data_IF_050000582803
#
_entry.id   IF_050000582803
#
_cell.length_a   1.000
_cell.length_b   1.000
_cell.length_c   1.000
_cell.angle_alpha   90.00
_cell.angle_beta   90.00
_cell.angle_gamma   90.00
#
_symmetry.space_group_name_H-M   'P 1'
#
loop_
_entity.id
_entity.type
_entity.pdbx_description
1 polymer ?
#
# COMPACT_ATOMS: atom_id res chain seq x y z
N UNK A 1 19.59 30.53 11.36
CA UNK A 1 19.68 29.97 10.14
C UNK A 1 19.15 28.91 10.04
N UNK A 2 18.60 28.79 8.88
CA UNK A 2 17.91 27.60 8.38
C UNK A 2 18.41 26.23 8.12
N UNK A 3 17.72 25.17 9.13
CA UNK A 3 18.88 24.03 9.86
C UNK A 3 18.34 22.79 8.31
N UNK A 4 18.20 23.30 7.10
CA UNK A 4 17.83 22.68 5.99
C UNK A 4 18.18 23.52 5.10
N UNK A 5 18.57 22.73 3.47
CA UNK A 5 19.41 22.77 2.46
C UNK A 5 18.60 24.03 1.99
N UNK A 6 19.60 24.84 0.73
CA UNK A 6 18.99 25.79 0.32
C UNK A 6 17.62 25.02 -0.44
N UNK A 7 16.72 25.48 -0.59
CA UNK A 7 15.04 25.31 -1.15
C UNK A 7 14.68 24.17 0.02
N UNK A 8 15.03 23.61 0.54
CA UNK A 8 14.60 22.37 1.47
C UNK A 8 12.88 22.88 2.02
N UNK A 9 11.74 22.03 1.73
CA UNK A 9 10.79 22.30 1.76
C UNK A 9 10.75 22.93 3.76
N UNK A 10 10.02 23.51 4.55
CA UNK A 10 9.89 24.30 5.92
C UNK A 10 8.81 23.04 6.55
N UNK A 11 9.22 22.62 7.23
CA UNK A 11 7.97 21.52 8.25
C UNK A 11 7.06 22.49 9.07
N UNK A 12 5.67 21.84 8.95
CA UNK A 12 4.46 22.62 9.14
C UNK A 12 4.65 23.23 10.55
N UNK A 13 3.78 24.06 10.86
CA UNK A 13 3.51 24.69 12.22
C UNK A 13 2.80 23.96 13.34
N UNK A 14 3.07 24.49 14.15
CA UNK A 14 2.10 23.48 15.27
C UNK A 14 0.91 24.21 14.96
N UNK A 15 -0.28 23.07 15.60
CA UNK A 15 -1.42 23.68 15.62
C UNK A 15 -1.86 24.99 16.61
N UNK A 16 -1.27 24.82 17.56
CA UNK A 16 -1.21 26.27 18.45
C UNK A 16 -1.06 27.43 17.59
N UNK A 17 0.30 27.31 16.80
CA UNK A 17 0.63 28.53 15.75
C UNK A 17 0.01 28.88 14.80
N UNK A 18 -0.95 28.12 14.24
CA UNK A 18 -1.77 28.47 13.14
C UNK A 18 -2.92 29.36 14.52
N UNK A 19 -3.24 28.48 14.83
CA UNK A 19 -4.62 29.54 15.73
C UNK A 19 -4.20 30.72 16.23
N UNK A 20 -2.97 30.57 17.14
CA UNK A 20 -2.20 32.35 17.21
C UNK A 20 -2.03 32.61 15.91
N UNK A 21 -1.74 32.90 14.55
CA UNK A 21 -1.57 33.88 13.74
C UNK A 21 -2.95 33.66 13.32
N UNK A 22 -3.94 32.71 13.16
CA UNK A 22 -5.46 32.95 13.08
C UNK A 22 -5.89 34.12 14.20
N UNK A 23 -5.86 34.34 15.37
CA UNK A 23 -6.22 35.22 16.51
C UNK A 23 -5.48 36.77 16.34
N UNK A 24 -4.21 36.60 15.97
CA UNK A 24 -3.69 37.72 15.34
C UNK A 24 -4.40 38.07 13.70
N UNK A 25 -4.77 37.44 13.07
CA UNK A 25 -5.15 38.04 11.74
C UNK A 25 -6.60 38.55 11.78
N UNK A 26 -7.47 38.15 13.06
CA UNK A 26 -8.53 38.16 13.19
C UNK A 26 -9.00 39.73 13.88
N UNK A 27 -8.09 40.14 14.75
CA UNK A 27 -7.67 41.64 15.47
C UNK A 27 -6.50 42.61 15.55
N UNK A 28 -6.86 43.38 15.20
CA UNK A 28 -5.50 44.53 15.00
C UNK A 28 -5.03 44.75 15.98
N UNK A 29 -5.80 44.50 17.04
CA UNK A 29 -5.36 45.10 18.77
C UNK A 29 -4.44 44.19 19.33
N UNK A 30 -4.71 42.82 19.41
CA UNK A 30 -3.78 41.49 19.75
C UNK A 30 -2.39 41.49 18.87
N UNK A 31 -3.11 42.13 17.26
CA UNK A 31 -1.48 41.83 15.76
C UNK A 31 -0.57 43.51 16.42
N UNK A 32 -1.25 44.17 16.94
CA UNK A 32 -0.11 45.13 17.24
C UNK A 32 0.41 45.09 18.82
N UNK A 33 -0.07 43.97 19.51
CA UNK A 33 0.94 43.48 21.03
C UNK A 33 2.76 42.78 20.56
N UNK A 34 3.34 42.77 21.77
CA UNK A 34 4.63 42.25 21.80
C UNK A 34 3.97 40.55 21.82
N UNK A 35 5.25 39.94 21.03
CA UNK A 35 4.75 38.58 20.82
C UNK A 35 4.56 37.74 22.27
N UNK A 36 5.27 38.05 23.52
CA UNK A 36 4.90 37.54 24.60
C UNK A 36 3.29 37.74 25.07
N UNK A 37 2.45 38.87 24.93
CA UNK A 37 1.33 39.42 25.20
C UNK A 37 0.20 38.25 24.72
N UNK A 38 0.39 38.41 23.03
CA UNK A 38 0.01 37.23 22.18
C UNK A 38 0.06 36.21 22.27
N UNK A 39 1.20 35.22 22.54
CA UNK A 39 0.93 34.27 23.47
C UNK A 39 0.11 34.20 24.33
N UNK A 40 0.67 34.70 25.60
CA UNK A 40 -0.22 34.53 26.39
C UNK A 40 -1.78 34.46 26.68
N UNK A 41 -2.06 35.49 25.48
CA UNK A 41 -3.90 35.40 25.29
C UNK A 41 -3.72 34.25 25.14
N UNK A 42 -3.13 33.90 23.55
CA UNK A 42 -3.23 32.70 22.49
C UNK A 42 -3.62 31.21 23.83
N UNK A 43 -2.74 31.52 24.34
CA UNK A 43 -2.67 30.19 25.44
C UNK A 43 -3.65 30.02 26.19
N UNK A 44 -4.32 31.14 26.94
CA UNK A 44 -5.37 31.09 27.77
C UNK A 44 -6.70 30.47 26.66
N UNK A 45 -6.64 31.19 25.80
CA UNK A 45 -8.27 31.17 24.98
C UNK A 45 -7.94 29.54 24.38
N UNK A 46 -6.58 29.35 23.66
CA UNK A 46 -6.31 27.97 23.31
C UNK A 46 -6.98 26.97 24.83
N UNK A 47 -6.37 27.27 25.97
CA UNK A 47 -7.00 25.98 26.64
C UNK A 47 -8.35 25.67 27.10
N UNK A 48 -8.85 27.20 26.80
CA UNK A 48 -10.37 27.02 27.30
C UNK A 48 -11.28 26.49 26.07
N UNK A 49 -10.83 26.29 24.90
CA UNK A 49 -11.43 25.66 23.88
C UNK A 49 -11.48 24.03 24.09
N UNK A 50 -13.02 23.88 23.40
CA UNK A 50 -13.01 22.67 23.24
C UNK A 50 -12.06 21.87 22.33
N UNK A 51 -12.31 20.20 22.75
CA UNK A 51 -11.46 19.35 21.98
C UNK A 51 -11.79 19.52 20.58
N UNK A 52 -13.01 19.45 20.11
CA UNK A 52 -13.88 19.47 18.72
C UNK A 52 -12.85 20.77 17.89
N UNK A 53 -13.12 22.16 18.64
CA UNK A 53 -12.63 23.35 17.95
C UNK A 53 -10.60 23.49 17.99
N UNK A 54 -10.26 22.44 18.99
CA UNK A 54 -8.83 22.16 18.10
C UNK A 54 -8.28 21.53 17.26
N UNK A 55 -9.20 20.87 17.41
CA UNK A 55 -9.36 19.28 15.85
C UNK A 55 -9.17 20.08 14.59
N UNK A 56 -9.79 21.23 14.22
CA UNK A 56 -9.57 21.82 12.89
C UNK A 56 -8.39 21.98 12.61
N UNK A 57 -7.61 22.44 13.83
CA UNK A 57 -6.36 23.36 13.64
C UNK A 57 -5.47 21.78 13.56
N UNK A 58 -5.43 20.69 14.51
CA UNK A 58 -4.73 19.87 14.16
C UNK A 58 -5.23 18.49 12.77
N UNK A 59 -6.32 18.68 12.23
CA UNK A 59 -6.56 18.42 11.11
C UNK A 59 -5.35 18.94 9.82
N UNK A 60 -5.60 20.44 10.39
CA UNK A 60 -4.79 21.21 9.47
C UNK A 60 -3.38 21.12 9.27
N UNK A 61 -2.86 20.97 10.21
CA UNK A 61 -1.64 20.70 10.19
C UNK A 61 -1.42 18.86 9.82
N UNK A 62 -2.53 17.94 10.19
CA UNK A 62 -1.81 16.89 9.11
C UNK A 62 -2.07 16.71 7.94
N UNK A 63 -2.93 17.49 7.20
CA UNK A 63 -3.01 18.08 5.84
C UNK A 63 -1.63 18.39 5.66
N UNK A 64 -0.79 19.64 5.58
CA UNK A 64 -0.08 20.19 5.77
C UNK A 64 1.27 19.29 5.91
N UNK A 65 1.49 18.52 7.39
CA UNK A 65 2.37 17.78 7.51
C UNK A 65 2.45 16.18 6.36
N UNK A 66 1.13 15.93 5.58
CA UNK A 66 1.25 14.95 4.51
C UNK A 66 1.89 15.82 3.47
N UNK A 67 1.33 16.73 3.08
CA UNK A 67 1.86 17.12 1.86
C UNK A 67 3.45 17.76 2.33
N UNK A 68 4.17 18.26 3.00
CA UNK A 68 5.62 18.31 3.71
C UNK A 68 6.19 17.55 3.52
N UNK A 69 5.75 15.65 3.56
CA UNK A 69 6.13 15.08 3.72
C UNK A 69 6.31 14.17 1.81
N UNK A 70 5.51 14.66 1.49
CA UNK A 70 5.44 14.34 -0.02
C UNK A 70 6.50 15.47 -0.82
N UNK A 71 6.55 16.76 -0.39
CA UNK A 71 7.52 17.58 -0.91
C UNK A 71 8.98 17.32 -0.14
N UNK A 72 9.10 16.76 0.77
CA UNK A 72 10.47 16.12 1.56
C UNK A 72 11.31 15.10 0.57
N UNK A 73 10.19 14.02 0.47
CA UNK A 73 10.58 13.09 -0.50
C UNK A 73 10.84 13.04 -1.98
N UNK A 74 10.21 14.26 -2.46
CA UNK A 74 10.84 14.70 -3.93
C UNK A 74 12.18 15.58 -3.58
N UNK A 75 12.44 16.31 -2.76
CA UNK A 75 13.79 16.98 -2.16
C UNK A 75 14.31 16.02 -2.49
N UNK A 76 14.69 15.34 -1.59
CA UNK A 76 15.56 13.83 -1.15
C UNK A 76 15.84 13.34 -2.87
N UNK A 77 15.55 13.41 -3.82
CA UNK A 77 15.82 13.07 -4.90
C UNK A 77 16.58 13.79 -6.22
N UNK A 78 16.47 14.85 -5.53
CA UNK A 78 16.77 16.63 -6.38
C UNK A 78 18.54 16.13 -5.89
N UNK A 79 19.66 16.87 -7.30
CA UNK A 79 20.68 17.04 -7.38
C UNK A 79 21.33 18.41 -5.72
N UNK A 80 20.15 19.20 -5.53
CA UNK A 80 20.62 20.18 -4.42
C UNK A 80 20.11 19.47 -2.86
N UNK A 81 19.85 18.36 -2.75
CA UNK A 81 20.21 17.84 -1.79
C UNK A 81 21.16 16.65 -1.34
N UNK A 82 21.76 16.10 -2.48
CA UNK A 82 22.91 15.54 -2.61
C UNK A 82 24.00 16.60 -2.19
N UNK A 83 24.01 17.58 -2.93
CA UNK A 83 24.92 18.92 -2.99
C UNK A 83 24.99 19.17 -1.94
N UNK A 84 23.96 19.35 -0.83
CA UNK A 84 23.82 20.31 0.56
C UNK A 84 24.48 18.86 1.46
N UNK A 85 24.09 18.10 1.50
CA UNK A 85 24.68 16.32 2.05
C UNK A 85 26.16 16.53 1.75
N UNK A 86 27.18 16.88 0.82
CA UNK A 86 28.75 16.86 0.61
C UNK A 86 29.05 17.91 0.89
N UNK A 87 28.53 19.04 1.53
CA UNK A 87 28.98 20.25 1.76
C UNK A 87 28.68 20.25 3.24
N UNK A 88 27.59 19.45 3.78
CA UNK A 88 27.76 19.43 5.22
C UNK A 88 28.74 18.65 5.55
N UNK A 89 28.67 17.39 5.07
CA UNK A 89 30.01 16.37 5.09
C UNK A 89 31.57 17.25 4.96
N UNK A 90 32.23 17.94 4.24
CA UNK A 90 32.84 18.55 3.51
C UNK A 90 33.11 19.61 5.22
N UNK A 91 31.85 19.76 5.69
CA UNK A 91 32.01 20.96 6.48
C UNK A 91 32.52 20.60 8.23
N UNK A 92 32.37 19.60 8.52
CA UNK A 92 32.57 18.70 9.15
C UNK A 92 33.88 17.91 9.26
N UNK A 93 34.38 17.57 8.42
CA UNK A 93 35.38 16.91 8.32
C UNK A 93 36.29 18.68 8.29
N UNK A 94 36.15 19.25 7.64
CA UNK A 94 36.97 20.40 8.15
C UNK A 94 37.01 21.33 9.37
N UNK A 95 35.67 21.34 10.40
CA UNK A 95 35.63 21.79 11.45
C UNK A 95 36.81 20.60 12.45
N UNK A 96 36.90 19.27 12.15
CA UNK A 96 37.40 18.36 12.59
C UNK A 96 39.11 18.54 12.66
N UNK A 97 39.66 19.59 11.84
CA UNK A 97 40.87 19.49 11.72
C UNK A 97 41.97 20.76 12.59
N UNK A 98 40.60 21.92 12.36
CA UNK A 98 40.95 23.15 13.09
C UNK A 98 40.81 23.54 14.42
N UNK A 99 41.39 23.15 15.64
CA UNK A 99 41.03 22.91 17.00
C UNK A 99 41.06 24.17 17.31
N UNK A 100 39.86 24.76 18.06
CA UNK A 100 39.59 26.01 18.94
C UNK A 100 39.82 27.23 18.36
N UNK A 101 38.44 28.35 18.26
CA UNK A 101 38.47 29.72 19.19
C UNK A 101 37.27 29.48 19.18
N UNK A 102 36.51 30.59 20.50
CA UNK A 102 35.79 30.71 21.11
C UNK A 102 34.27 31.95 20.07
N UNK A 103 32.99 31.80 20.42
CA UNK A 103 32.51 32.96 21.12
C UNK A 103 30.97 33.00 20.87
N UNK A 104 30.63 33.35 22.26
CA UNK A 104 29.09 33.13 22.34
C UNK A 104 27.80 33.27 20.99
N UNK A 105 26.84 32.82 21.47
CA UNK A 105 25.79 33.31 21.04
C UNK A 105 24.13 32.67 20.94
N UNK A 106 23.80 33.02 22.40
CA UNK A 106 22.61 32.17 22.89
C UNK A 106 21.53 31.38 21.62
N UNK A 107 20.86 30.45 22.15
CA UNK A 107 20.34 29.56 21.24
C UNK A 107 20.05 28.45 21.83
N UNK A 108 18.84 28.55 22.56
CA UNK A 108 17.95 27.79 23.34
C UNK A 108 18.08 26.25 22.26
N UNK A 109 18.75 25.49 22.76
CA UNK A 109 18.15 24.24 22.25
C UNK A 109 18.49 23.05 23.30
N UNK A 110 17.23 22.36 23.22
CA UNK A 110 17.03 21.81 24.43
C UNK A 110 17.52 20.26 24.22
N UNK A 111 18.76 20.67 24.43
CA UNK A 111 20.16 19.02 23.96
C UNK A 111 20.52 18.61 25.56
N UNK A 112 19.39 17.57 25.28
CA UNK A 112 19.44 16.55 26.98
C UNK A 112 20.69 15.94 27.07
N UNK A 113 21.74 16.55 26.04
CA UNK A 113 23.74 16.53 26.11
C UNK A 113 24.22 17.17 26.66
N UNK A 114 23.50 18.69 26.62
CA UNK A 114 23.96 19.63 27.35
C UNK A 114 24.09 20.08 28.78
N UNK A 115 22.55 19.21 29.44
CA UNK A 115 22.45 18.92 31.30
C UNK A 115 24.00 18.24 31.51
N UNK A 116 24.07 16.68 30.83
CA UNK A 116 25.00 15.88 31.16
C UNK A 116 26.31 16.54 31.00
N UNK A 117 26.64 17.06 30.10
CA UNK A 117 27.93 17.30 29.38
C UNK A 117 28.38 18.73 30.65
N UNK A 118 27.59 19.77 31.14
CA UNK A 118 27.41 20.73 31.78
C UNK A 118 27.63 20.49 33.48
N UNK A 119 26.90 19.18 33.85
CA UNK A 119 27.38 18.51 35.03
C UNK A 119 28.71 17.75 35.00
N UNK A 120 28.64 17.10 33.98
CA UNK A 120 30.61 16.77 34.06
C UNK A 120 31.52 18.00 34.07
N UNK A 121 31.18 19.00 33.71
CA UNK A 121 32.58 19.59 33.58
C UNK A 121 32.57 21.16 35.36
N UNK A 122 31.59 20.02 35.77
CA UNK A 122 31.89 20.64 37.10
C UNK A 122 32.25 19.91 38.45
N UNK A 123 32.55 18.34 37.95
CA UNK A 123 32.89 17.02 38.94
C UNK A 123 34.06 16.95 38.81
N UNK A 124 35.14 17.35 39.45
CA UNK A 124 36.83 17.09 39.92
C UNK A 124 36.66 15.74 39.81
N UNK A 125 38.08 15.20 39.21
CA UNK A 125 38.42 14.05 39.16
C UNK A 125 38.73 13.52 40.04
N UNK A 126 38.68 11.96 40.34
CA UNK A 126 38.59 11.04 41.59
C UNK A 126 37.59 11.61 42.92
N UNK A 127 36.74 12.63 42.98
CA UNK A 127 35.77 12.83 43.87
C UNK A 127 34.61 11.22 43.83
N UNK A 128 34.09 10.73 45.27
CA UNK A 128 32.78 10.00 44.85
C UNK A 128 31.55 9.94 44.18
N UNK A 129 31.43 11.72 43.50
CA UNK A 129 30.26 12.28 42.73
C UNK A 129 30.98 11.69 41.23
N UNK A 130 32.54 11.67 41.09
CA UNK A 130 32.78 11.31 39.57
C UNK A 130 33.07 9.60 39.35
N UNK A 131 33.04 9.17 40.71
CA UNK A 131 33.43 7.07 40.37
C UNK A 131 31.74 6.73 40.33
N UNK A 132 30.73 7.70 41.17
CA UNK A 132 29.67 7.25 40.83
C UNK A 132 28.83 7.22 39.68
N UNK A 133 29.17 8.45 39.09
CA UNK A 133 28.75 9.06 38.20
C UNK A 133 29.35 8.14 36.39
N UNK A 134 30.43 8.02 37.17
CA UNK A 134 31.37 7.08 35.72
C UNK A 134 30.89 5.58 36.18
N UNK A 135 30.34 5.28 36.53
CA UNK A 135 29.60 3.84 37.63
C UNK A 135 28.11 3.53 36.55
N UNK A 136 27.41 4.87 36.68
CA UNK A 136 26.80 4.69 36.01
C UNK A 136 26.26 5.15 34.85
N UNK A 137 26.80 5.92 34.19
CA UNK A 137 27.37 5.94 32.35
C UNK A 137 28.13 4.33 32.02
N UNK A 138 29.04 3.98 32.92
CA UNK A 138 29.03 2.60 31.93
C UNK A 138 27.99 1.57 32.27
N UNK A 139 27.52 1.45 33.35
CA UNK A 139 25.98 0.58 33.57
C UNK A 139 24.97 1.30 32.20
N UNK A 140 24.61 2.71 31.73
CA UNK A 140 23.75 3.21 30.67
C UNK A 140 24.54 2.65 29.17
N UNK A 141 25.56 2.73 29.09
CA UNK A 141 26.71 2.34 27.73
C UNK A 141 26.36 0.69 27.59
N UNK A 142 26.30 -0.06 28.96
CA UNK A 142 25.96 -1.76 28.79
C UNK A 142 24.55 -1.98 28.57
N UNK A 143 23.97 -1.21 29.06
CA UNK A 143 22.44 -1.41 28.74
C UNK A 143 22.18 -0.99 27.30
N UNK A 144 22.70 0.10 26.48
CA UNK A 144 22.66 0.67 25.75
C UNK A 144 22.78 -0.26 24.08
N UNK A 145 24.54 -1.26 24.79
CA UNK A 145 24.81 -2.10 24.06
C UNK A 145 24.02 -3.26 23.65
N UNK A 146 23.15 -3.51 24.99
CA UNK A 146 22.34 -5.10 24.73
C UNK A 146 21.46 -4.53 23.67
N UNK A 147 20.80 -3.17 24.23
CA UNK A 147 19.39 -3.32 23.05
C UNK A 147 20.10 -3.22 21.92
N UNK A 148 21.04 -2.16 21.42
CA UNK A 148 21.61 -2.45 19.89
C UNK A 148 21.39 -3.91 19.63
N UNK A 149 22.25 -4.55 20.50
CA UNK A 149 22.46 -6.34 19.61
C UNK A 149 20.96 -7.00 19.48
N UNK A 150 20.27 -6.96 20.63
CA UNK A 150 19.15 -7.38 20.53
C UNK A 150 17.87 -6.56 19.14
N UNK A 151 18.09 -5.36 19.20
CA UNK A 151 17.65 -4.88 17.77
C UNK A 151 18.50 -5.06 15.92
N UNK A 152 19.49 -5.52 16.62
CA UNK A 152 20.32 -6.10 15.61
C UNK A 152 19.77 -7.29 14.67
N UNK A 153 19.50 -8.44 16.31
CA UNK A 153 18.79 -9.80 15.71
C UNK A 153 17.40 -9.75 15.56
N UNK A 154 16.50 -8.79 15.89
CA UNK A 154 15.33 -8.78 15.81
C UNK A 154 14.87 -8.57 13.76
N UNK A 155 16.04 -7.00 13.54
CA UNK A 155 16.06 -6.88 12.39
C UNK A 155 16.80 -7.94 11.50
N UNK A 156 17.53 -8.74 11.74
CA UNK A 156 17.93 -9.56 11.29
C UNK A 156 17.01 -10.92 10.79
N UNK A 157 16.11 -11.05 11.84
CA UNK A 157 14.90 -12.02 11.73
C UNK A 157 13.61 -10.78 10.91
N UNK A 158 13.82 -10.36 11.26
CA UNK A 158 12.51 -9.53 9.86
C UNK A 158 12.97 -9.73 8.04
N UNK A 159 14.55 -9.49 8.33
CA UNK A 159 14.78 -9.52 6.74
C UNK A 159 14.56 -10.76 6.46
N UNK A 160 14.73 -12.12 7.49
CA UNK A 160 14.73 -13.02 6.65
C UNK A 160 13.15 -13.50 6.72
N UNK A 161 12.28 -13.26 7.18
CA UNK A 161 11.01 -13.27 7.12
C UNK A 161 10.25 -12.77 6.18
N UNK A 162 10.67 -11.72 5.73
CA UNK A 162 10.55 -10.78 4.41
C UNK A 162 10.88 -11.10 3.15
N UNK A 163 12.01 -12.29 3.34
CA UNK A 163 12.87 -12.94 2.02
C UNK A 163 12.04 -14.14 1.73
N UNK A 164 11.32 -14.41 2.72
CA UNK A 164 10.34 -15.83 3.20
C UNK A 164 9.11 -15.60 2.33
N UNK A 165 9.00 -14.80 2.71
CA UNK A 165 7.14 -14.00 2.26
C UNK A 165 7.54 -13.79 0.80
N UNK A 166 8.68 -12.85 0.91
CA UNK A 166 8.91 -12.94 -0.70
C UNK A 166 8.96 -14.01 -1.94
N UNK A 167 9.74 -14.85 -1.56
CA UNK A 167 9.68 -16.10 -1.89
C UNK A 167 8.51 -16.98 -2.34
N UNK A 168 7.91 -16.72 -1.36
CA UNK A 168 6.32 -17.67 -1.13
C UNK A 168 5.87 -17.22 -2.53
N UNK A 169 5.12 -15.59 -1.96
CA UNK A 169 4.91 -14.98 -2.38
C UNK A 169 4.92 -14.93 -4.48
N UNK A 170 6.36 -15.04 -4.67
CA UNK A 170 6.43 -15.24 -6.05
C UNK A 170 5.89 -16.86 -6.40
N UNK A 171 5.88 -17.65 -5.71
CA UNK A 171 5.70 -19.23 -5.91
C UNK A 171 3.85 -19.40 -5.98
N UNK A 172 3.51 -19.03 -5.38
CA UNK A 172 2.01 -18.67 -5.20
C UNK A 172 1.40 -17.72 -6.91
N UNK A 173 2.32 -16.74 -6.93
CA UNK A 173 2.41 -16.09 -8.29
C UNK A 173 2.74 -17.10 -9.29
N UNK A 174 3.22 -17.54 -9.43
CA UNK A 174 3.76 -18.84 -10.42
C UNK A 174 2.47 -19.73 -10.64
N UNK A 175 2.05 -20.25 -9.81
CA UNK A 175 0.82 -21.86 -9.27
C UNK A 175 -0.56 -20.71 -10.08
N UNK A 176 -0.82 -19.42 -9.33
CA UNK A 176 -1.53 -19.02 -9.83
C UNK A 176 -1.67 -18.84 -11.78
N UNK A 177 -0.73 -17.97 -12.18
CA UNK A 177 -0.43 -17.83 -13.44
C UNK A 177 -0.46 -19.11 -14.16
N UNK A 178 0.48 -20.56 -13.67
CA UNK A 178 0.31 -21.54 -14.53
C UNK A 178 -1.12 -22.55 -14.51
N UNK A 179 -2.10 -22.25 -13.30
CA UNK A 179 -3.50 -22.43 -12.89
C UNK A 179 -4.23 -21.98 -14.30
N UNK A 180 -4.11 -20.00 -14.39
CA UNK A 180 -4.92 -19.89 -15.49
C UNK A 180 -4.80 -20.19 -16.98
N UNK A 181 -3.47 -20.61 -17.47
CA UNK A 181 -2.97 -20.87 -17.90
C UNK A 181 -3.98 -22.89 -18.80
N UNK A 182 -3.85 -23.26 -17.43
CA UNK A 182 -4.72 -24.42 -17.97
C UNK A 182 -6.10 -24.66 -17.97
N UNK A 183 -6.39 -23.36 -17.21
CA UNK A 183 -7.93 -23.41 -17.23
C UNK A 183 -8.72 -22.61 -18.58
N UNK A 184 -7.76 -21.81 -18.99
CA UNK A 184 -8.30 -20.92 -20.50
C UNK A 184 -7.50 -21.99 -21.81
N UNK A 185 -6.83 -23.28 -21.74
CA UNK A 185 -6.47 -24.12 -22.20
C UNK A 185 -7.80 -25.26 -22.36
N UNK A 186 -8.45 -25.41 -21.19
CA UNK A 186 -9.62 -25.95 -21.02
C UNK A 186 -10.72 -25.90 -21.46
N UNK A 187 -11.18 -24.36 -21.42
CA UNK A 187 -12.09 -23.19 -21.84
C UNK A 187 -11.99 -23.12 -23.77
N UNK A 188 -11.11 -23.44 -23.87
CA UNK A 188 -10.52 -23.75 -25.75
C UNK A 188 -11.24 -24.90 -25.41
N UNK A 189 -10.62 -25.90 -25.04
CA UNK A 189 -11.61 -27.23 -25.48
C UNK A 189 -12.93 -26.90 -25.27
N UNK A 190 -13.38 -27.10 -24.37
CA UNK A 190 -14.50 -26.99 -24.24
C UNK A 190 -15.80 -25.81 -25.47
N UNK A 191 -15.17 -24.69 -25.76
CA UNK A 191 -15.53 -24.54 -27.01
C UNK A 191 -15.66 -24.69 -28.03
N UNK A 192 -14.13 -25.43 -28.11
CA UNK A 192 -14.14 -26.27 -29.62
C UNK A 192 -14.73 -27.36 -29.39
N UNK A 193 -15.37 -28.17 -28.58
CA UNK A 193 -16.12 -29.28 -28.24
C UNK A 193 -17.88 -28.54 -28.63
N UNK A 194 -18.02 -27.94 -28.09
CA UNK A 194 -19.85 -26.92 -28.25
C UNK A 194 -19.52 -27.03 -29.86
N UNK A 195 -18.63 -26.50 -30.12
CA UNK A 195 -18.72 -26.42 -32.33
C UNK A 195 -18.91 -27.38 -32.83
N UNK A 196 -18.08 -28.32 -32.35
CA UNK A 196 -18.28 -29.66 -32.97
C UNK A 196 -19.41 -30.78 -32.88
N UNK A 197 -19.95 -30.03 -31.22
CA UNK A 197 -21.64 -30.80 -30.94
C UNK A 197 -22.36 -29.93 -32.14
N UNK A 198 -22.30 -28.55 -31.65
CA UNK A 198 -23.61 -27.82 -32.64
C UNK A 198 -23.63 -28.23 -34.62
N UNK A 199 -22.18 -28.45 -34.60
CA UNK A 199 -22.00 -29.45 -36.29
C UNK A 199 -22.99 -30.46 -36.52
N UNK A 200 -22.31 -31.16 -35.46
CA UNK A 200 -22.93 -33.00 -35.45
C UNK A 200 -24.50 -33.06 -35.69
N UNK A 201 -25.34 -31.81 -34.11
CA UNK A 201 -26.61 -31.89 -34.58
C UNK A 201 -27.40 -30.35 -35.19
N UNK A 202 -26.48 -30.51 -36.15
CA UNK A 202 -26.99 -29.72 -36.63
C UNK A 202 -28.32 -29.65 -37.88
N UNK A 203 -28.22 -31.28 -38.30
CA UNK A 203 -29.69 -31.41 -38.83
C UNK A 203 -30.66 -32.09 -38.39
N UNK A 204 -30.54 -32.10 -36.77
CA UNK A 204 -31.42 -32.36 -35.82
C UNK A 204 -32.65 -31.65 -35.40
N UNK A 205 -33.84 -31.83 -35.84
CA UNK A 205 -34.63 -30.62 -35.66
C UNK A 205 -35.32 -31.85 -33.81
N UNK A 206 -35.60 -30.74 -33.02
CA UNK A 206 -36.15 -31.39 -32.09
C UNK A 206 -37.77 -31.11 -32.67
N UNK A 207 -38.98 -31.96 -31.59
CA UNK A 207 -40.14 -31.49 -31.90
C UNK A 207 -40.74 -30.28 -30.66
N UNK A 208 -41.33 -29.64 -31.23
CA UNK A 208 -41.90 -28.32 -30.64
C UNK A 208 -41.48 -27.40 -29.63
N UNK A 209 -40.03 -26.60 -30.53
CA UNK A 209 -39.82 -25.43 -30.14
C UNK A 209 -40.79 -24.27 -30.65
N UNK A 210 -41.98 -24.09 -31.17
CA UNK A 210 -43.00 -23.28 -31.52
C UNK A 210 -44.47 -23.62 -31.21
N UNK A 211 -45.06 -23.55 -29.99
CA UNK A 211 -46.50 -23.25 -29.64
C UNK A 211 -46.76 -22.53 -28.61
N UNK A 212 -46.12 -21.15 -28.44
CA UNK A 212 -46.52 -20.24 -28.48
C UNK A 212 -46.89 -18.75 -29.05
N UNK A 213 -48.30 -18.64 -29.62
CA UNK A 213 -48.59 -17.69 -30.22
C UNK A 213 -48.50 -16.24 -30.82
N UNK A 214 -47.64 -15.56 -29.51
CA UNK A 214 -47.46 -14.57 -28.92
C UNK A 214 -45.79 -13.95 -28.80
N UNK A 215 -44.87 -14.32 -29.78
CA UNK A 215 -43.69 -13.61 -29.99
C UNK A 215 -42.88 -14.10 -31.34
N UNK A 216 -43.10 -12.55 -32.32
CA UNK A 216 -42.34 -12.63 -32.89
C UNK A 216 -40.59 -12.48 -32.46
N UNK A 217 -39.73 -13.48 -32.93
CA UNK A 217 -39.02 -13.43 -31.51
C UNK A 217 -37.50 -14.95 -32.04
N UNK A 218 -37.04 -15.05 -32.79
CA UNK A 218 -36.23 -15.54 -33.59
C UNK A 218 -36.11 -17.09 -33.23
N UNK A 219 -36.76 -18.22 -34.46
CA UNK A 219 -36.35 -19.04 -34.86
C UNK A 219 -35.31 -20.32 -33.67
N UNK A 220 -35.41 -21.11 -32.91
CA UNK A 220 -34.11 -21.67 -32.16
C UNK A 220 -34.32 -22.93 -33.21
N UNK A 221 -34.40 -23.12 -34.50
CA UNK A 221 -34.25 -24.04 -35.41
C UNK A 221 -33.01 -24.73 -35.84
N UNK A 222 -31.78 -23.87 -35.40
CA UNK A 222 -30.29 -23.87 -35.67
C UNK A 222 -29.65 -24.06 -34.30
N UNK A 223 -29.07 -24.95 -33.89
CA UNK A 223 -28.09 -25.54 -32.88
C UNK A 223 -26.83 -24.23 -33.16
N UNK A 224 -26.41 -23.58 -31.99
CA UNK A 224 -25.47 -22.81 -31.76
C UNK A 224 -24.71 -23.46 -30.77
N UNK A 225 -23.28 -22.90 -30.90
CA UNK A 225 -22.21 -23.70 -29.93
C UNK A 225 -22.91 -22.69 -28.50
N UNK A 226 -23.52 -21.63 -28.27
CA UNK A 226 -23.98 -21.10 -27.11
C UNK A 226 -25.05 -21.63 -27.01
N UNK A 227 -25.98 -22.26 -27.84
CA UNK A 227 -27.14 -22.56 -27.01
C UNK A 227 -27.34 -24.50 -27.09
N UNK A 228 -26.39 -24.96 -27.30
CA UNK A 228 -26.28 -26.35 -27.19
C UNK A 228 -26.64 -27.48 -26.37
N UNK A 229 -26.07 -26.32 -25.04
CA UNK A 229 -26.16 -26.80 -23.47
C UNK A 229 -28.22 -27.19 -23.60
N UNK A 230 -28.54 -26.31 -23.75
CA UNK A 230 -29.87 -26.43 -23.57
C UNK A 230 -30.90 -27.48 -24.66
N UNK A 231 -30.53 -27.10 -25.95
CA UNK A 231 -30.51 -27.83 -26.28
C UNK A 231 -30.42 -29.65 -26.47
N UNK A 232 -28.76 -30.04 -25.24
CA UNK A 232 -28.73 -31.07 -25.00
C UNK A 232 -30.00 -31.63 -24.33
N UNK A 233 -30.40 -30.57 -23.51
CA UNK A 233 -30.59 -31.28 -22.34
C UNK A 233 -32.25 -31.68 -22.74
N UNK A 234 -32.46 -30.56 -23.31
CA UNK A 234 -34.22 -30.84 -23.72
C UNK A 234 -34.53 -31.77 -24.24
N UNK A 235 -33.39 -32.27 -25.55
CA UNK A 235 -32.94 -33.94 -26.16
C UNK A 235 -33.31 -34.59 -25.23
N UNK A 236 -32.38 -34.84 -24.25
CA UNK A 236 -32.47 -35.52 -23.18
C UNK A 236 -34.05 -35.89 -22.09
N UNK A 237 -34.32 -35.15 -22.09
CA UNK A 237 -35.52 -34.97 -21.69
C UNK A 237 -36.59 -35.88 -22.54
N UNK A 238 -36.66 -35.30 -23.88
CA UNK A 238 -37.60 -35.71 -24.77
C UNK A 238 -37.59 -37.53 -24.94
N UNK A 239 -35.78 -37.86 -24.86
CA UNK A 239 -35.58 -38.70 -25.10
C UNK A 239 -35.96 -39.95 -23.94
N UNK A 240 -35.95 -39.42 -22.56
CA UNK A 240 -35.96 -39.92 -21.26
C UNK A 240 -38.04 -40.43 -21.29
N UNK A 241 -38.56 -39.18 -21.71
CA UNK A 241 -40.23 -39.66 -21.89
C UNK A 241 -40.68 -40.91 -22.49
N UNK A 242 -40.22 -41.52 -23.54
CA UNK A 242 -39.71 -42.51 -24.03
C UNK A 242 -40.45 -42.77 -25.04
N UNK A 243 -41.91 -41.23 -25.32
CA UNK A 243 -42.06 -41.42 -26.82
C UNK A 243 -41.96 -40.71 -28.16
N UNK A 244 -40.50 -40.63 -27.87
CA UNK A 244 -39.88 -40.23 -28.93
C UNK A 244 -38.48 -40.85 -29.54
N UNK A 245 -38.85 -42.34 -29.57
CA UNK A 245 -38.05 -43.30 -30.13
C UNK A 245 -37.24 -43.23 -31.69
N UNK A 246 -38.20 -42.62 -32.23
CA UNK A 246 -37.54 -42.02 -33.57
C UNK A 246 -36.17 -41.21 -33.37
N UNK A 247 -36.67 -40.02 -32.84
CA UNK A 247 -35.89 -39.08 -32.28
C UNK A 247 -33.93 -39.34 -31.30
N UNK A 248 -34.67 -40.60 -30.97
CA UNK A 248 -33.31 -40.85 -29.99
C UNK A 248 -32.38 -42.02 -31.10
N UNK A 249 -33.15 -42.26 -31.85
CA UNK A 249 -32.16 -43.55 -33.03
C UNK A 249 -31.56 -42.48 -33.96
N UNK A 250 -32.47 -41.13 -34.46
CA UNK A 250 -31.52 -40.20 -35.41
C UNK A 250 -30.47 -39.32 -34.69
N UNK A 251 -30.44 -38.97 -33.22
CA UNK A 251 -29.34 -38.30 -32.12
C UNK A 251 -28.05 -39.30 -32.09
N UNK A 252 -28.37 -40.85 -32.30
CA UNK A 252 -27.47 -42.02 -31.88
C UNK A 252 -26.40 -41.69 -33.41
N UNK A 253 -27.49 -41.54 -34.75
CA UNK A 253 -26.91 -41.59 -35.65
C UNK A 253 -26.07 -40.60 -36.22
N UNK A 254 -26.66 -39.30 -35.89
CA UNK A 254 -26.06 -37.94 -36.02
C UNK A 254 -24.67 -38.27 -35.04
N UNK A 255 -24.42 -38.67 -33.72
CA UNK A 255 -23.62 -38.66 -33.04
C UNK A 255 -22.43 -40.11 -33.80
N UNK A 256 -23.03 -41.25 -34.08
CA UNK A 256 -22.05 -41.72 -34.82
C UNK A 256 -21.60 -41.58 -35.98
N UNK A 257 -22.31 -40.35 -36.69
CA UNK A 257 -21.29 -40.42 -37.73
C UNK A 257 -20.46 -39.17 -37.65
N UNK A 258 -20.86 -38.60 -36.61
CA UNK A 258 -19.57 -37.36 -36.47
C UNK A 258 -18.74 -38.26 -36.22
N UNK A 259 -18.69 -39.47 -35.18
CA UNK A 259 -17.18 -39.72 -34.37
C UNK A 259 -16.56 -40.53 -35.29
N UNK A 260 -17.28 -41.03 -36.62
CA UNK A 260 -16.74 -41.77 -37.72
C UNK A 260 -16.12 -41.14 -39.21
N UNK A 261 -16.94 -39.82 -39.05
CA UNK A 261 -15.98 -38.94 -40.09
C UNK A 261 -15.31 -37.72 -39.07
N UNK A 262 -14.72 -38.44 -38.02
CA UNK A 262 -13.72 -37.26 -37.36
C UNK A 262 -14.45 -35.88 -37.03
N UNK A 263 -15.50 -35.42 -36.75
CA UNK A 263 -15.81 -34.89 -36.67
C UNK A 263 -16.01 -33.62 -35.06
N UNK A 264 -15.97 -35.21 -34.30
CA UNK A 264 -16.28 -34.90 -33.19
C UNK A 264 -14.96 -35.84 -32.48
N UNK A 265 -13.92 -34.19 -32.84
CA UNK A 265 -12.09 -34.69 -32.68
C UNK A 265 -12.21 -35.15 -30.99
N UNK A 266 -12.60 -34.82 -30.36
CA UNK A 266 -12.63 -34.50 -28.77
C UNK A 266 -12.95 -36.30 -28.27
N UNK A 267 -14.06 -36.72 -28.87
CA UNK A 267 -14.21 -38.20 -28.88
C UNK A 267 -13.62 -39.07 -29.32
N UNK A 268 -13.21 -38.87 -30.74
CA UNK A 268 -12.43 -40.15 -31.66
C UNK A 268 -11.04 -40.20 -30.48
N UNK A 269 -11.09 -41.59 -29.99
CA UNK A 269 -9.87 -42.47 -29.40
C UNK A 269 -8.79 -42.80 -30.18
#
# INVERSE_FOLDING_TARGET
MRSHGPNAPQKPSSAFMYFLRYQCSQSNDLDSLPFNEKRSYASKTWQSMSQEQKQVYYDKVRTEQKAYDIKLAEYKKTDEYRQWLIKHENSKAARSKNGKSAKDMNGDTDSIDDEFASKFRRIEIFTPEFLDYNKQREMQLRNLRKEVTKQEEETASFSTHIDGLSSANSAMTQQIKSSEESLAQEEKLLTKFYQELASAFSSLQLPNLEASPRSHGKSFDRTTPDNIEAFLSKLMELIQSGHNEALKSKAKECLAAAIQSNSLSLCSI
#
